data_IF_523506139864
#
_entry.id   IF_523506139864
#
_cell.length_a   1.000
_cell.length_b   1.000
_cell.length_c   1.000
_cell.angle_alpha   90.00
_cell.angle_beta   90.00
_cell.angle_gamma   90.00
#
_symmetry.space_group_name_H-M   'P 1'
#
loop_
_entity.id
_entity.type
_entity.pdbx_description
1 polymer ?
#
# COMPACT_ATOMS: atom_id res chain seq x y z
N UNK A 1 15.57 1.73 -11.92
CA UNK A 1 13.99 2.51 -11.21
C UNK A 1 12.80 1.18 -11.43
N UNK A 2 12.22 1.19 -12.28
CA UNK A 2 11.29 0.46 -12.59
C UNK A 2 11.65 -1.38 -12.23
N UNK A 3 12.37 -1.32 -12.70
CA UNK A 3 13.20 -2.96 -12.27
C UNK A 3 13.39 -3.14 -10.80
N UNK A 4 14.05 -1.81 -10.48
CA UNK A 4 14.14 -1.66 -8.61
C UNK A 4 13.30 -1.98 -7.99
N UNK A 5 11.88 -1.32 -8.29
CA UNK A 5 10.67 -1.35 -7.67
C UNK A 5 10.08 -2.94 -7.85
N UNK A 6 10.16 -3.48 -9.15
CA UNK A 6 9.67 -4.66 -9.01
C UNK A 6 11.09 -5.94 -8.16
N UNK A 7 11.65 -5.59 -8.38
CA UNK A 7 12.67 -6.45 -7.42
C UNK A 7 12.02 -6.55 -5.72
N UNK A 8 11.84 -4.88 -5.39
CA UNK A 8 11.64 -4.39 -4.02
C UNK A 8 10.21 -5.27 -3.91
N UNK A 9 9.02 -5.11 -4.80
CA UNK A 9 8.11 -6.14 -4.87
C UNK A 9 7.77 -7.39 -4.54
N UNK A 10 8.95 -7.93 -5.20
CA UNK A 10 9.64 -9.48 -5.06
C UNK A 10 9.96 -10.03 -3.73
N UNK A 11 10.46 -9.05 -3.30
CA UNK A 11 11.32 -9.22 -2.02
C UNK A 11 10.24 -8.74 -0.65
N UNK A 12 9.40 -8.26 -0.91
CA UNK A 12 8.32 -7.55 -0.17
C UNK A 12 7.09 -8.94 0.60
N UNK A 13 7.02 -9.56 -1.22
CA UNK A 13 6.05 -10.12 -1.12
C UNK A 13 6.22 -11.50 -1.37
N UNK A 14 7.22 -12.41 -1.32
CA UNK A 14 7.79 -13.39 -2.28
C UNK A 14 6.47 -14.67 -2.38
N UNK A 15 5.72 -14.60 -1.41
CA UNK A 15 4.74 -15.63 -1.81
C UNK A 15 3.40 -15.40 -3.14
N UNK A 16 3.34 -14.00 -3.01
CA UNK A 16 2.21 -13.91 -4.16
C UNK A 16 2.75 -14.77 -5.44
N UNK A 17 1.66 -14.96 -6.57
CA UNK A 17 2.09 -15.74 -7.71
C UNK A 17 2.73 -14.63 -8.55
N UNK A 18 3.21 -14.92 -10.09
CA UNK A 18 3.48 -14.27 -10.85
C UNK A 18 2.63 -13.32 -11.83
N UNK A 19 1.24 -13.76 -11.80
CA UNK A 19 -0.25 -12.86 -12.13
C UNK A 19 -0.71 -11.68 -10.98
N UNK A 20 0.12 -12.12 -9.58
CA UNK A 20 -0.50 -11.32 -8.64
C UNK A 20 0.30 -10.20 -8.47
N UNK A 21 1.90 -10.49 -8.34
CA UNK A 21 2.88 -8.74 -8.53
C UNK A 21 2.73 -7.94 -9.83
N UNK A 22 2.69 -6.88 -9.21
CA UNK A 22 3.46 -5.93 -9.91
C UNK A 22 4.98 -6.11 -10.39
N UNK A 23 4.85 -5.66 -11.98
CA UNK A 23 6.09 -6.33 -12.66
C UNK A 23 6.53 -4.75 -12.70
N UNK A 24 7.81 -4.47 -13.76
CA UNK A 24 8.69 -3.24 -14.32
C UNK A 24 7.51 -2.70 -15.22
N UNK A 25 6.85 -3.48 -16.04
CA UNK A 25 5.65 -3.04 -17.17
C UNK A 25 4.36 -2.06 -16.17
N UNK A 26 4.32 -2.49 -15.20
CA UNK A 26 3.27 -2.19 -14.24
C UNK A 26 3.51 -0.60 -13.86
N UNK A 27 5.00 -0.80 -13.00
CA UNK A 27 5.42 0.54 -12.60
C UNK A 27 5.59 1.80 -13.64
N UNK A 28 6.24 0.94 -14.82
CA UNK A 28 5.81 2.24 -16.00
C UNK A 28 4.34 2.98 -16.36
N UNK A 29 3.65 1.24 -16.26
CA UNK A 29 2.75 2.51 -16.38
C UNK A 29 1.74 3.29 -15.28
N UNK A 30 1.88 2.98 -13.94
CA UNK A 30 1.80 3.82 -12.99
C UNK A 30 1.99 5.52 -13.13
N UNK A 31 3.35 5.51 -13.70
CA UNK A 31 3.89 6.56 -13.70
C UNK A 31 3.46 7.42 -14.97
N UNK A 32 2.99 6.71 -16.01
CA UNK A 32 2.09 7.68 -17.17
C UNK A 32 0.34 8.21 -16.05
N UNK A 33 -0.09 6.93 -15.61
CA UNK A 33 -1.15 7.21 -15.12
C UNK A 33 -1.77 8.50 -14.25
N UNK A 34 -1.02 7.84 -13.58
CA UNK A 34 -1.20 9.25 -11.98
C UNK A 34 0.77 9.18 -11.65
N UNK A 35 1.35 10.35 -11.43
CA UNK A 35 2.75 10.10 -11.69
C UNK A 35 2.80 10.82 -10.02
N UNK A 36 1.79 11.35 -9.83
CA UNK A 36 1.89 12.23 -8.52
C UNK A 36 1.79 11.15 -7.34
N UNK A 37 0.79 10.27 -7.73
CA UNK A 37 0.75 9.09 -6.67
C UNK A 37 1.81 7.88 -6.64
N UNK A 38 3.06 7.89 -7.35
CA UNK A 38 4.06 6.78 -6.92
C UNK A 38 5.19 7.78 -6.49
N UNK A 39 5.72 6.97 -5.18
CA UNK A 39 6.52 7.22 -4.60
C UNK A 39 7.46 6.64 -4.35
N UNK A 40 8.58 6.92 -4.38
CA UNK A 40 10.27 5.93 -3.99
C UNK A 40 11.11 6.64 -2.96
N UNK A 41 11.48 5.50 -1.68
CA UNK A 41 12.41 6.52 -0.94
C UNK A 41 14.16 5.39 -1.76
N UNK A 42 15.07 6.71 -1.94
CA UNK A 42 15.96 6.25 -2.48
C UNK A 42 17.11 6.64 -1.48
N UNK A 43 17.61 5.70 -1.21
CA UNK A 43 19.26 5.75 -0.13
C UNK A 43 20.14 6.71 -0.60
N UNK A 44 20.66 7.77 -0.69
CA UNK A 44 21.67 8.70 -0.87
C UNK A 44 22.75 8.27 -1.08
N UNK A 45 23.51 6.89 0.12
CA UNK A 45 24.79 6.61 -0.34
C UNK A 45 24.79 6.11 -1.38
N UNK A 46 24.13 5.11 -2.10
CA UNK A 46 23.80 4.13 -3.14
C UNK A 46 23.12 4.54 -4.27
N UNK A 47 22.38 5.60 -4.26
CA UNK A 47 21.05 5.31 -5.49
C UNK A 47 20.06 4.60 -5.39
N UNK A 48 19.72 3.88 -4.49
CA UNK A 48 19.40 2.22 -4.98
C UNK A 48 17.52 2.84 -4.28
N UNK A 49 16.76 2.62 -4.73
CA UNK A 49 15.68 2.06 -4.34
C UNK A 49 15.51 1.17 -3.04
N UNK A 50 14.93 1.83 -2.03
CA UNK A 50 14.73 1.08 -0.56
C UNK A 50 13.39 0.74 -0.19
N UNK A 51 12.35 1.60 -0.84
CA UNK A 51 11.42 1.01 -0.23
C UNK A 51 10.04 2.44 -1.78
N UNK A 52 8.87 1.97 -1.82
CA UNK A 52 8.38 2.66 -2.73
C UNK A 52 6.52 2.43 -2.53
N UNK A 53 5.79 3.16 -2.65
CA UNK A 53 4.39 3.05 -2.88
C UNK A 53 3.82 3.29 -3.88
N UNK A 54 2.38 2.81 -4.53
CA UNK A 54 1.74 2.99 -5.43
C UNK A 54 0.27 3.41 -5.40
N UNK A 55 -0.02 4.14 -5.59
CA UNK A 55 -1.25 4.79 -5.03
C UNK A 55 -2.19 5.51 -6.86
N UNK A 56 -3.18 5.42 -6.37
CA UNK A 56 -4.41 6.17 -7.71
C UNK A 56 -5.61 6.74 -6.86
N UNK A 57 -6.27 7.65 -7.55
CA UNK A 57 -7.50 8.37 -6.89
C UNK A 57 -8.54 7.72 -7.89
N UNK A 58 -9.19 7.41 -6.88
CA UNK A 58 -10.78 6.64 -7.10
C UNK A 58 -11.66 6.98 -6.52
N UNK A 59 -13.22 6.69 -6.20
CA UNK A 59 -14.19 7.10 -6.02
C UNK A 59 -14.85 5.55 -5.17
N UNK A 60 -14.79 6.18 -3.88
CA UNK A 60 -15.21 5.04 -2.93
C UNK A 60 -16.81 4.63 -2.12
N UNK A 61 -17.67 3.55 -2.06
CA UNK A 61 -18.92 3.71 -1.85
C UNK A 61 -18.57 2.48 -0.21
N UNK A 62 -18.47 3.42 0.61
CA UNK A 62 -18.74 3.04 2.05
C UNK A 62 -19.62 2.05 2.34
N UNK A 63 -20.75 1.76 1.77
CA UNK A 63 -21.85 1.18 1.89
C UNK A 63 -21.94 -0.18 1.03
N UNK A 64 -21.13 -0.48 -0.03
CA UNK A 64 -20.51 -1.12 -0.82
C UNK A 64 -19.09 -1.44 -1.35
N UNK A 65 -18.47 -1.19 0.44
CA UNK A 65 -16.71 -1.83 -0.29
C UNK A 65 -16.19 -2.38 -0.18
N UNK A 66 -16.37 -3.98 -0.39
CA UNK A 66 -16.09 -5.38 -0.83
C UNK A 66 -15.98 -5.26 -2.21
N UNK A 67 -14.31 -5.95 -2.40
CA UNK A 67 -13.69 -5.63 -3.75
C UNK A 67 -12.88 -6.71 -3.74
N UNK A 68 -12.68 -7.37 -5.11
CA UNK A 68 -11.20 -8.14 -5.40
C UNK A 68 -10.09 -6.99 -5.44
N UNK A 69 -9.26 -7.23 -4.68
CA UNK A 69 -7.92 -6.49 -5.25
C UNK A 69 -7.59 -6.34 -6.24
N UNK A 70 -7.39 -7.13 -7.35
CA UNK A 70 -6.82 -7.51 -8.56
C UNK A 70 -8.12 -6.48 -9.67
N UNK A 71 -9.19 -6.52 -9.10
CA UNK A 71 -10.27 -5.72 -9.63
C UNK A 71 -10.61 -4.15 -9.54
N UNK A 72 -10.25 -4.24 -8.36
CA UNK A 72 -10.07 -2.42 -7.48
C UNK A 72 -8.46 -2.11 -8.26
N UNK A 73 -7.58 -2.93 -8.69
CA UNK A 73 -6.32 -2.33 -8.89
C UNK A 73 -6.14 -2.46 -10.91
N UNK A 74 -7.09 -3.40 -11.52
CA UNK A 74 -7.42 -3.01 -13.11
C UNK A 74 -6.15 -3.98 -12.93
N UNK A 75 -6.03 -5.30 -12.69
CA UNK A 75 -5.12 -6.46 -12.59
C UNK A 75 -3.45 -5.51 -12.94
N UNK A 76 -3.25 -4.45 -11.93
CA UNK A 76 -2.16 -4.30 -11.38
C UNK A 76 -1.94 -3.36 -12.00
N UNK A 77 -2.81 -2.25 -13.16
CA UNK A 77 -2.48 -1.62 -14.10
C UNK A 77 -2.98 0.06 -13.97
N UNK A 78 -3.82 -0.12 -12.92
CA UNK A 78 -4.48 0.98 -12.61
C UNK A 78 -5.31 2.21 -13.79
N UNK A 79 -5.68 1.15 -14.95
CA UNK A 79 -6.19 2.02 -16.03
C UNK A 79 -7.55 2.57 -15.37
N UNK A 80 -8.43 2.27 -14.19
CA UNK A 80 -9.60 2.58 -13.79
C UNK A 80 -9.46 3.63 -13.08
N UNK A 81 -7.89 4.75 -13.30
CA UNK A 81 -7.77 5.57 -12.42
C UNK A 81 -8.72 6.81 -12.87
N UNK A 82 -9.61 7.74 -11.71
CA UNK A 82 -10.45 8.29 -11.80
C UNK A 82 -9.78 9.87 -11.06
N UNK A 83 -8.98 10.58 -12.48
CA UNK A 83 -8.31 11.85 -12.08
C UNK A 83 -9.77 12.86 -11.34
N UNK A 84 -10.78 12.58 -11.09
CA UNK A 84 -11.70 13.44 -10.21
C UNK A 84 -12.27 12.69 -8.91
N UNK A 85 -11.90 11.46 -9.04
CA UNK A 85 -12.12 10.71 -7.50
C UNK A 85 -11.18 11.43 -6.07
N UNK A 86 -12.39 11.57 -5.14
CA UNK A 86 -11.85 12.17 -3.81
C UNK A 86 -11.06 11.03 -3.20
N UNK A 87 -11.34 10.37 -3.15
CA UNK A 87 -10.01 9.37 -2.34
C UNK A 87 -8.93 8.97 -2.82
N UNK A 88 -7.82 8.84 -2.21
CA UNK A 88 -6.49 8.14 -2.91
C UNK A 88 -7.02 6.52 -2.08
N UNK A 89 -6.58 5.73 -3.72
CA UNK A 89 -6.19 4.19 -3.04
C UNK A 89 -4.99 3.71 -2.81
N UNK A 90 -4.90 3.01 -1.96
CA UNK A 90 -3.68 2.78 -1.81
C UNK A 90 -3.26 0.91 -2.29
N UNK A 91 -2.53 1.14 -3.64
CA UNK A 91 -2.68 0.12 -4.24
C UNK A 91 -1.55 -1.31 -3.91
N UNK A 92 -0.14 -0.30 -3.70
CA UNK A 92 0.99 -1.14 -2.88
C UNK A 92 1.82 -0.13 -1.99
N UNK A 93 2.74 -0.91 -0.53
CA UNK A 93 3.66 -0.19 -0.31
C UNK A 93 4.55 -1.67 0.13
N UNK A 94 5.67 -0.99 -0.30
CA UNK A 94 6.93 -1.99 0.06
C UNK A 94 8.47 -1.38 0.67
N UNK A 95 8.71 -1.90 1.70
CA UNK A 95 9.96 -1.58 2.21
C UNK A 95 11.02 -3.21 1.87
N UNK A 96 12.24 -2.77 1.71
CA UNK A 96 13.14 -4.05 1.30
C UNK A 96 12.90 -4.41 3.05
N UNK A 97 13.18 -5.63 3.03
CA UNK A 97 12.90 -6.61 4.19
C UNK A 97 14.34 -5.70 5.11
N UNK A 98 15.32 -6.39 4.54
CA UNK A 98 16.93 -5.62 5.24
C UNK A 98 16.64 -4.02 5.80
N UNK A 99 15.88 -3.11 5.05
CA UNK A 99 15.69 -2.21 5.83
C UNK A 99 14.66 -1.74 6.43
N UNK A 100 13.85 -2.74 7.23
CA UNK A 100 12.35 -3.04 7.88
C UNK A 100 13.13 -1.77 8.98
N UNK A 101 12.16 -1.37 9.85
CA UNK A 101 12.43 -0.54 11.41
C UNK A 101 12.88 0.59 11.13
N UNK A 102 13.38 0.99 9.79
CA UNK A 102 13.87 2.46 9.90
C UNK A 102 13.19 3.57 9.78
N UNK A 103 11.89 3.52 10.10
CA UNK A 103 10.95 4.60 9.17
C UNK A 103 10.61 4.69 8.31
N UNK A 104 11.13 3.93 6.91
CA UNK A 104 11.17 4.64 6.14
C UNK A 104 9.47 3.86 5.67
N UNK A 105 8.48 3.02 5.87
CA UNK A 105 7.00 3.22 6.13
C UNK A 105 7.07 4.62 6.08
N UNK A 106 6.92 4.74 7.29
CA UNK A 106 6.36 6.42 7.65
C UNK A 106 6.68 7.83 6.82
N UNK A 107 7.84 7.13 6.12
CA UNK A 107 8.31 8.53 5.24
C UNK A 107 7.22 8.59 3.88
N UNK A 108 7.03 7.32 3.86
CA UNK A 108 5.60 7.08 2.56
C UNK A 108 4.46 7.01 2.52
N UNK A 109 4.11 7.04 4.07
CA UNK A 109 2.72 7.47 4.36
C UNK A 109 2.69 9.25 4.75
N UNK A 110 3.45 9.41 5.28
CA UNK A 110 3.54 11.34 5.44
C UNK A 110 3.19 11.84 4.10
N UNK A 111 4.51 11.13 2.89
CA UNK A 111 4.02 11.68 1.36
C UNK A 111 2.93 11.57 1.04
N UNK A 112 2.18 10.49 1.35
CA UNK A 112 0.16 10.24 1.11
C UNK A 112 -0.26 10.75 1.49
N UNK A 113 0.28 10.83 2.65
CA UNK A 113 -1.15 12.65 3.28
C UNK A 113 -0.56 13.59 2.75
N UNK A 114 0.13 13.91 2.33
CA UNK A 114 0.79 15.52 2.08
C UNK A 114 0.38 15.39 0.42
N UNK A 115 0.26 14.40 0.00
CA UNK A 115 -0.53 14.09 -1.28
C UNK A 115 -2.10 14.47 -1.25
N UNK A 116 -3.00 13.72 -0.37
CA UNK A 116 -3.84 13.64 -0.01
C UNK A 116 -4.24 15.85 0.35
N UNK A 117 -3.33 16.33 0.72
CA UNK A 117 -3.75 17.71 1.35
C UNK A 117 -3.71 18.17 -0.02
N UNK A 118 -2.65 18.17 -0.77
CA UNK A 118 -2.14 19.04 -2.10
C UNK A 118 -3.82 18.91 -2.69
N UNK A 119 -4.45 17.59 -3.61
CA UNK A 119 -4.95 17.55 -4.31
C UNK A 119 -6.68 17.52 -3.44
N UNK A 120 -6.79 17.80 -1.96
CA UNK A 120 -8.04 18.26 -1.54
C UNK A 120 -9.01 16.94 -1.20
N UNK A 121 -8.13 15.85 -1.15
CA UNK A 121 -8.85 14.27 -1.17
C UNK A 121 -9.62 14.28 -0.03
N UNK A 122 -10.66 13.60 0.33
CA UNK A 122 -11.84 12.98 1.56
C UNK A 122 -10.43 12.44 2.17
N UNK A 123 -9.13 11.28 1.57
CA UNK A 123 -8.11 10.91 2.44
C UNK A 123 -7.90 9.85 1.41
N UNK A 124 -7.32 9.02 2.65
CA UNK A 124 -6.47 7.66 1.92
C UNK A 124 -7.16 6.28 2.48
N UNK A 125 -7.41 5.24 1.48
CA UNK A 125 -7.92 3.80 1.83
C UNK A 125 -7.12 2.98 0.85
N UNK A 126 -6.80 1.87 2.00
CA UNK A 126 -6.19 1.12 1.42
C UNK A 126 -6.81 -0.51 2.57
N UNK A 127 -6.70 -1.71 1.55
CA UNK A 127 -6.97 -3.30 1.69
C UNK A 127 -5.98 -3.72 2.60
N UNK A 128 -5.69 -4.19 4.05
CA UNK A 128 -4.64 -4.69 4.70
C UNK A 128 -5.23 -6.29 4.60
N UNK A 129 -4.14 -7.16 4.86
CA UNK A 129 -3.90 -8.19 5.43
C UNK A 129 -3.77 -8.43 6.36
N UNK A 130 -4.14 -8.67 7.34
CA UNK A 130 -3.19 -8.99 9.09
C UNK A 130 -2.39 -10.33 9.29
N UNK A 131 -0.91 -10.27 8.78
CA UNK A 131 -0.01 -10.57 8.89
C UNK A 131 -0.37 -11.28 10.04
N UNK A 132 -0.67 -10.84 11.37
CA UNK A 132 -0.69 -11.70 12.53
C UNK A 132 -1.43 -12.18 12.84
N UNK A 133 -2.53 -12.68 12.22
CA UNK A 133 -3.97 -13.20 12.98
C UNK A 133 -3.57 -14.89 12.78
N UNK A 134 -2.88 -15.44 11.69
CA UNK A 134 -2.55 -16.72 11.87
C UNK A 134 -1.98 -16.98 13.33
N UNK A 135 -1.36 -16.51 13.90
CA UNK A 135 -1.06 -16.61 15.71
C UNK A 135 -2.17 -17.07 16.89
N UNK A 136 -3.65 -16.24 16.83
CA UNK A 136 -4.87 -15.94 16.92
C UNK A 136 -6.03 -16.40 16.83
N UNK A 137 -6.08 -17.62 15.22
CA UNK A 137 -6.96 -17.72 14.99
C UNK A 137 -7.76 -18.76 15.16
N UNK A 138 -7.32 -19.69 16.42
CA UNK A 138 -7.93 -20.72 16.88
C UNK A 138 -8.47 -20.53 18.39
N UNK A 139 -8.23 -19.10 18.79
CA UNK A 139 -8.48 -18.55 19.87
C UNK A 139 -9.94 -17.10 20.20
N UNK A 140 -9.63 -16.48 18.71
CA UNK A 140 -10.40 -15.57 18.57
C UNK A 140 -10.82 -15.47 17.10
N UNK A 141 -12.01 -14.96 16.70
CA UNK A 141 -12.63 -14.78 15.37
C UNK A 141 -11.46 -13.56 14.84
N UNK A 142 -11.26 -13.25 13.26
CA UNK A 142 -10.81 -12.15 13.17
C UNK A 142 -11.32 -11.02 12.87
N UNK A 143 -12.81 -10.24 13.35
CA UNK A 143 -13.49 -8.98 13.54
C UNK A 143 -13.07 -8.97 15.16
N UNK A 144 -13.13 -9.94 15.75
CA UNK A 144 -12.27 -9.61 17.56
C UNK A 144 -10.87 -8.98 17.67
N UNK A 145 -9.93 -9.86 16.49
CA UNK A 145 -8.62 -9.38 16.19
C UNK A 145 -8.32 -7.88 16.25
N UNK A 146 -9.19 -7.64 14.69
CA UNK A 146 -8.95 -6.73 14.26
C UNK A 146 -9.85 -5.14 15.08
N UNK A 147 -10.70 -5.64 15.95
CA UNK A 147 -10.90 -4.69 17.07
C UNK A 147 -9.74 -4.17 18.39
N UNK A 148 -9.34 -5.38 18.15
CA UNK A 148 -8.23 -5.41 19.73
C UNK A 148 -6.88 -4.51 18.57
N UNK A 149 -6.44 -4.68 17.57
CA UNK A 149 -5.44 -3.87 16.49
C UNK A 149 -6.03 -2.48 16.57
N UNK A 150 -7.49 -2.25 16.48
CA UNK A 150 -7.73 -1.04 16.57
C UNK A 150 -7.46 -0.42 17.68
N UNK A 151 -8.04 -0.64 18.83
CA UNK A 151 -7.49 -0.43 20.18
C UNK A 151 -6.56 -0.46 20.91
N UNK A 152 -5.20 -1.06 19.94
CA UNK A 152 -3.98 -0.83 20.30
C UNK A 152 -3.52 -2.32 21.09
N UNK A 153 -4.62 -3.03 21.60
CA UNK A 153 -4.34 -3.72 22.37
C UNK A 153 -3.03 -5.34 21.91
N UNK A 154 -3.41 -5.16 20.78
CA UNK A 154 -2.58 -6.13 19.96
C UNK A 154 -1.80 -5.24 18.80
N UNK A 155 -0.38 -5.83 18.40
CA UNK A 155 0.41 -4.93 17.10
C UNK A 155 0.06 -6.28 16.32
N UNK A 156 -0.52 -5.57 14.91
CA UNK A 156 -0.24 -6.64 13.70
C UNK A 156 0.78 -6.05 12.72
N UNK A 157 1.91 -6.61 11.94
CA UNK A 157 2.86 -5.72 11.51
C UNK A 157 1.89 -5.33 9.98
N UNK A 158 0.55 -5.30 9.69
CA UNK A 158 0.44 -4.72 8.40
C UNK A 158 -0.80 -3.62 9.08
N UNK A 159 -1.76 -4.21 9.61
CA UNK A 159 -2.58 -3.02 10.08
C UNK A 159 -1.76 -2.03 11.03
N UNK A 160 -1.40 -2.37 12.16
CA UNK A 160 -0.75 -0.81 13.28
C UNK A 160 0.17 0.23 12.73
N UNK A 161 0.42 -0.14 11.70
CA UNK A 161 1.60 0.87 10.34
C UNK A 161 0.75 1.76 10.67
N UNK A 162 -0.49 1.67 8.98
CA UNK A 162 -1.74 3.13 8.47
C UNK A 162 -2.11 3.19 10.42
N UNK A 163 -2.20 2.67 10.85
CA UNK A 163 -3.81 2.67 12.38
C UNK A 163 -2.92 3.98 13.00
N UNK A 164 -1.71 3.93 13.11
CA UNK A 164 -0.36 4.71 14.03
C UNK A 164 -0.21 5.78 13.54
N UNK A 165 -0.75 6.18 12.11
CA UNK A 165 -0.01 7.17 11.33
C UNK A 165 -1.48 8.27 10.69
N UNK A 166 -2.48 7.78 11.29
CA UNK A 166 -3.74 8.60 10.93
C UNK A 166 -5.01 8.11 11.08
#
# INVERSE_FOLDING_TARGET
MADELAAIQEACFPTLSTGERMRAEHYRAHVRVFPEGQHAVVETATGRVVAASTDFRTTIDFHHYQHRYLDAVAGNWLSNHQPAGDWLYGADIGVHPDLRRRGLATLLYEERQGLCRRLGLAGHVEGAMPKGYHRHREAMAIEAYVSRVVRGEIDDPTLSVPLRRG
#
